data_IF_048112607513
#
_entry.id   IF_048112607513
#
_cell.length_a   1.000
_cell.length_b   1.000
_cell.length_c   1.000
_cell.angle_alpha   90.00
_cell.angle_beta   90.00
_cell.angle_gamma   90.00
#
_symmetry.space_group_name_H-M   'P 1'
#
loop_
_entity.id
_entity.type
_entity.pdbx_description
1 polymer ?
#
# COMPACT_ATOMS: atom_id res chain seq x y z
N UNK A 1 14.22 12.77 -22.12
CA UNK A 1 13.08 13.58 -21.66
C UNK A 1 11.62 13.20 -21.30
N UNK A 2 11.08 12.51 -21.74
CA UNK A 2 9.67 11.92 -22.30
C UNK A 2 9.24 10.90 -21.03
N UNK A 3 9.98 10.36 -20.79
CA UNK A 3 10.14 9.61 -19.44
C UNK A 3 10.53 10.10 -18.39
N UNK A 4 11.25 11.28 -17.83
CA UNK A 4 11.45 12.00 -17.02
C UNK A 4 10.07 12.63 -17.03
N UNK A 5 9.44 12.92 -17.51
CA UNK A 5 8.10 13.97 -17.72
C UNK A 5 7.04 13.17 -16.97
N UNK A 6 6.92 12.37 -17.68
CA UNK A 6 5.76 11.02 -17.36
C UNK A 6 5.92 11.11 -15.76
N UNK A 7 7.37 10.27 -15.35
CA UNK A 7 7.72 10.05 -14.12
C UNK A 7 7.39 10.98 -13.14
N UNK A 8 8.47 12.60 -13.32
CA UNK A 8 8.09 13.55 -12.64
C UNK A 8 6.66 14.41 -12.21
N UNK A 9 5.91 14.34 -13.29
CA UNK A 9 4.60 15.08 -13.14
C UNK A 9 3.58 14.09 -13.62
N UNK A 10 3.44 13.30 -14.41
CA UNK A 10 2.07 12.48 -14.54
C UNK A 10 2.25 10.94 -13.80
N UNK A 11 2.85 11.00 -12.62
CA UNK A 11 2.39 9.55 -11.94
C UNK A 11 1.78 10.37 -10.13
N UNK A 12 2.86 11.34 -10.13
CA UNK A 12 2.24 12.04 -8.80
C UNK A 12 0.56 13.03 -9.17
N UNK A 13 0.42 13.48 -10.26
CA UNK A 13 -0.84 14.11 -10.62
C UNK A 13 -1.96 12.93 -10.82
N UNK A 14 -1.95 11.41 -11.08
CA UNK A 14 -2.34 10.69 -11.07
C UNK A 14 -2.17 9.71 -9.64
N UNK A 15 -1.60 9.69 -8.95
CA UNK A 15 -1.27 9.89 -7.17
C UNK A 15 -2.82 10.56 -6.38
N UNK A 16 -2.50 12.24 -6.74
CA UNK A 16 -3.56 12.87 -6.48
C UNK A 16 -4.77 12.67 -7.17
N UNK A 17 -5.22 12.39 -8.03
CA UNK A 17 -6.10 12.11 -8.74
C UNK A 17 -6.71 10.61 -8.23
N UNK A 18 -5.92 10.19 -7.59
CA UNK A 18 -6.51 8.85 -7.10
C UNK A 18 -6.78 9.15 -5.36
N UNK A 19 -5.73 10.20 -4.76
CA UNK A 19 -6.62 10.44 -3.42
C UNK A 19 -8.10 11.06 -3.36
N UNK A 20 -8.01 12.24 -5.00
CA UNK A 20 -9.40 12.91 -4.69
C UNK A 20 -10.96 12.25 -5.20
N UNK A 21 -10.18 11.20 -6.10
CA UNK A 21 -11.43 10.02 -6.28
C UNK A 21 -11.77 9.29 -5.24
N UNK A 22 -10.88 8.66 -4.06
CA UNK A 22 -10.98 7.79 -3.10
C UNK A 22 -11.93 8.56 -2.08
N UNK A 23 -11.52 10.06 -1.69
CA UNK A 23 -11.74 10.79 -1.04
C UNK A 23 -13.46 11.32 -1.76
N UNK A 24 -13.54 11.37 -2.91
CA UNK A 24 -15.21 11.49 -3.46
C UNK A 24 -16.00 10.12 -3.42
N UNK A 25 -15.17 9.26 -3.34
CA UNK A 25 -15.84 7.30 -3.34
C UNK A 25 -16.53 8.26 -1.90
N UNK A 26 -15.00 7.96 -0.63
CA UNK A 26 -15.61 7.79 0.55
C UNK A 26 -16.78 8.99 1.06
N UNK A 27 -16.76 9.77 0.78
CA UNK A 27 -18.11 11.02 0.81
C UNK A 27 -19.01 10.79 -0.07
N UNK A 28 -19.52 9.96 -1.00
CA UNK A 28 -20.31 9.79 -1.88
C UNK A 28 -21.04 8.64 -1.04
N UNK A 29 -20.37 7.60 -0.27
CA UNK A 29 -20.55 6.14 0.40
C UNK A 29 -21.25 7.10 1.44
N UNK A 30 -20.75 8.13 2.41
CA UNK A 30 -21.38 8.51 3.35
C UNK A 30 -22.78 9.35 2.99
N UNK A 31 -22.59 10.24 2.20
CA UNK A 31 -23.96 10.66 2.14
C UNK A 31 -25.00 9.77 1.54
N UNK A 32 -24.74 8.46 1.00
CA UNK A 32 -26.19 7.73 0.55
C UNK A 32 -26.64 6.91 1.49
N UNK A 33 -26.10 7.03 3.21
CA UNK A 33 -26.71 6.37 4.16
C UNK A 33 -28.44 6.53 4.51
N UNK A 34 -28.58 8.20 3.79
CA UNK A 34 -30.04 7.96 4.23
C UNK A 34 -31.14 7.54 3.44
N UNK A 35 -32.10 7.25 4.22
CA UNK A 35 -33.62 7.05 3.58
C UNK A 35 -34.73 6.89 2.79
N UNK A 36 -34.19 5.68 2.01
CA UNK A 36 -35.35 4.91 1.97
C UNK A 36 -35.05 3.42 1.26
N UNK A 37 -35.93 2.26 1.81
CA UNK A 37 -36.25 1.15 1.22
C UNK A 37 -35.10 0.05 1.21
N UNK A 38 -35.79 -1.20 1.82
CA UNK A 38 -34.88 -2.52 1.86
C UNK A 38 -33.93 -3.05 0.36
N UNK A 39 -34.70 -2.77 -0.49
CA UNK A 39 -34.03 -3.44 -1.68
C UNK A 39 -33.60 -2.42 -2.35
N UNK A 40 -33.64 -1.05 -1.86
CA UNK A 40 -32.41 0.41 -2.49
C UNK A 40 -31.31 0.07 -2.04
N UNK A 41 -31.22 -0.18 -0.77
CA UNK A 41 -29.62 -0.67 0.46
C UNK A 41 -29.12 -1.28 -0.61
N UNK A 42 -29.68 -2.51 -0.83
CA UNK A 42 -28.67 -3.90 -1.07
C UNK A 42 -28.34 -3.83 -2.21
N UNK A 43 -28.84 -2.85 -3.50
CA UNK A 43 -28.25 -2.81 -4.64
C UNK A 43 -27.37 -1.67 -4.85
N UNK A 44 -27.42 -0.47 -3.77
CA UNK A 44 -26.62 0.23 -3.67
C UNK A 44 -25.51 -0.46 -3.22
N UNK A 45 -25.31 -0.94 -1.80
CA UNK A 45 -23.91 -1.56 -1.34
C UNK A 45 -23.68 -2.55 -2.34
N UNK A 46 -24.34 -3.13 -2.80
CA UNK A 46 -23.48 -4.09 -3.84
C UNK A 46 -22.26 -3.35 -4.84
N UNK A 47 -23.08 -2.29 -5.51
CA UNK A 47 -22.25 -1.49 -6.03
C UNK A 47 -21.19 -0.67 -5.53
N UNK A 48 -21.57 -0.17 -4.22
CA UNK A 48 -20.48 0.36 -3.43
C UNK A 48 -19.12 -0.28 -3.22
N UNK A 49 -19.49 -1.46 -2.72
CA UNK A 49 -18.16 -2.56 -2.93
C UNK A 49 -17.74 -3.20 -4.02
N UNK A 50 -18.19 -2.90 -4.93
CA UNK A 50 -17.44 -3.06 -6.61
C UNK A 50 -16.50 -1.95 -6.63
N UNK A 51 -17.13 -0.83 -6.73
CA UNK A 51 -16.21 0.59 -6.78
C UNK A 51 -14.98 0.30 -5.97
N UNK A 52 -14.97 -0.04 -4.74
CA UNK A 52 -14.58 -0.36 -3.34
C UNK A 52 -13.25 -0.93 -3.89
N UNK A 53 -13.69 -2.19 -4.48
CA UNK A 53 -12.87 -3.38 -5.04
C UNK A 53 -11.94 -2.72 -6.06
N UNK A 54 -12.85 -2.07 -7.27
CA UNK A 54 -11.92 -1.51 -8.11
C UNK A 54 -10.78 -0.70 -8.02
N UNK A 55 -11.55 0.46 -7.27
CA UNK A 55 -10.66 1.42 -6.83
C UNK A 55 -9.04 0.80 -6.21
N UNK A 56 -9.40 -0.62 -5.39
CA UNK A 56 -8.35 -1.20 -4.51
C UNK A 56 -7.07 -1.47 -5.52
N UNK A 57 -7.67 -2.46 -6.48
CA UNK A 57 -6.99 -2.90 -7.63
C UNK A 57 -6.23 -1.72 -7.86
N UNK A 58 -6.75 -0.59 -8.37
CA UNK A 58 -6.04 0.63 -9.21
C UNK A 58 -5.22 0.68 -8.86
N UNK A 59 -5.40 1.36 -7.55
CA UNK A 59 -4.24 2.00 -6.51
C UNK A 59 -3.24 1.01 -6.38
N UNK A 60 -3.56 -0.59 -6.45
CA UNK A 60 -1.99 -1.25 -5.90
C UNK A 60 -1.47 -1.54 -7.23
N UNK A 61 -1.73 -1.65 -8.53
CA UNK A 61 -1.77 -1.98 -9.81
C UNK A 61 -0.64 -0.61 -9.59
N UNK A 62 -0.80 0.55 -9.39
CA UNK A 62 -0.13 1.84 -9.42
C UNK A 62 0.92 1.99 -8.38
N UNK A 63 0.67 1.42 -7.46
CA UNK A 63 1.85 1.20 -6.33
C UNK A 63 2.69 0.03 -6.77
N UNK A 64 2.01 -1.22 -7.40
CA UNK A 64 3.27 -2.39 -8.48
C UNK A 64 4.30 -1.90 -9.29
N UNK A 65 3.60 -0.71 -10.13
CA UNK A 65 4.77 0.12 -11.30
C UNK A 65 5.27 0.67 -10.59
N UNK A 66 5.44 1.81 -9.65
CA UNK A 66 6.29 2.40 -8.88
C UNK A 66 7.05 1.06 -7.71
N UNK A 67 6.77 0.05 -7.33
CA UNK A 67 7.78 -0.99 -6.73
C UNK A 67 8.69 -0.89 -8.06
N UNK A 68 8.09 -1.29 -9.36
CA UNK A 68 9.10 -2.15 -10.34
C UNK A 68 10.39 -0.99 -10.49
N UNK A 69 9.58 -0.11 -10.85
CA UNK A 69 10.80 1.28 -11.23
C UNK A 69 11.44 1.72 -10.21
N UNK A 70 11.25 1.29 -8.37
CA UNK A 70 12.25 2.23 -7.76
C UNK A 70 12.80 0.64 -7.65
N UNK A 71 13.18 -0.61 -7.83
CA UNK A 71 14.47 -1.15 -7.72
C UNK A 71 14.72 -1.78 -9.13
N UNK A 72 14.41 -0.86 -10.77
CA UNK A 72 15.26 -0.56 -11.24
C UNK A 72 16.18 0.86 -11.12
N UNK A 73 15.81 1.67 -10.29
CA UNK A 73 16.41 3.06 -9.98
C UNK A 73 17.66 2.73 -9.05
N UNK A 74 16.86 1.83 -8.28
CA UNK A 74 18.10 0.84 -7.04
C UNK A 74 18.96 0.44 -7.63
N UNK A 75 18.68 -0.88 -8.95
CA UNK A 75 20.06 -1.66 -9.40
C UNK A 75 20.70 -0.52 -10.32
N UNK A 76 20.65 0.55 -10.97
CA UNK A 76 21.57 1.27 -11.50
C UNK A 76 22.24 2.12 -10.55
N UNK A 77 22.06 2.67 -9.06
CA UNK A 77 22.54 3.02 -8.36
C UNK A 77 23.34 2.24 -7.82
N UNK A 78 23.33 1.26 -7.47
CA UNK A 78 24.50 -0.13 -6.77
C UNK A 78 25.62 -0.55 -7.85
N UNK A 79 25.26 -0.24 -9.50
CA UNK A 79 26.46 0.11 -10.17
C UNK A 79 27.23 0.88 -10.26
N UNK A 80 26.78 1.97 -9.71
CA UNK A 80 27.37 3.03 -9.53
C UNK A 80 28.35 3.64 -8.13
N UNK A 81 27.83 3.04 -7.60
CA UNK A 81 28.48 2.90 -6.02
C UNK A 81 29.75 1.96 -5.95
N UNK A 82 29.51 0.65 -6.43
CA UNK A 82 30.76 -0.03 -6.39
C UNK A 82 32.44 0.34 -7.09
N UNK A 83 31.97 1.51 -7.35
CA UNK A 83 33.39 2.47 -7.79
C UNK A 83 33.49 3.19 -7.20
N UNK A 84 32.86 3.61 -6.00
CA UNK A 84 33.38 4.96 -4.78
C UNK A 84 33.20 4.22 -3.27
N UNK A 85 34.04 3.85 -2.88
CA UNK A 85 33.73 3.60 -1.29
C UNK A 85 34.51 5.17 -0.78
N UNK A 86 33.80 5.04 0.15
CA UNK A 86 34.08 6.54 0.98
C UNK A 86 33.51 6.35 2.26
N UNK A 87 34.72 6.70 3.06
CA UNK A 87 34.61 6.26 4.74
C UNK A 87 33.84 7.09 5.55
N UNK A 88 32.64 6.61 6.24
CA UNK A 88 32.02 7.59 7.25
C UNK A 88 32.05 6.60 8.63
N UNK A 89 31.91 8.25 9.59
CA UNK A 89 32.10 8.03 10.84
C UNK A 89 31.19 6.62 11.91
N UNK A 90 31.26 6.05 12.69
CA UNK A 90 30.81 4.96 13.25
C UNK A 90 29.66 5.12 13.88
N UNK A 91 29.57 6.02 14.93
CA UNK A 91 28.72 6.14 16.36
C UNK A 91 27.52 7.04 15.72
N UNK A 92 27.53 7.72 14.71
CA UNK A 92 25.83 8.45 14.49
C UNK A 92 25.21 7.31 13.63
N UNK A 93 25.87 6.17 12.77
CA UNK A 93 25.92 5.01 11.96
C UNK A 93 25.09 4.44 12.58
N UNK A 94 25.51 3.98 13.98
CA UNK A 94 24.70 2.59 14.75
C UNK A 94 23.66 3.12 15.10
N UNK A 95 23.25 4.01 15.91
CA UNK A 95 21.92 4.91 16.47
C UNK A 95 20.72 4.71 15.34
N UNK A 96 20.93 5.39 14.61
CA UNK A 96 19.75 5.51 13.10
C UNK A 96 19.71 3.92 13.11
N UNK A 97 20.66 2.94 12.62
CA UNK A 97 20.60 1.81 12.31
C UNK A 97 19.59 0.93 12.79
N UNK A 98 19.93 0.96 14.15
CA UNK A 98 18.85 0.71 15.76
C UNK A 98 17.55 0.93 14.97
N UNK A 99 17.15 2.17 15.40
CA UNK A 99 16.26 2.87 14.77
C UNK A 99 15.00 2.05 13.75
N UNK A 100 15.77 2.22 12.40
CA UNK A 100 15.17 1.77 11.28
C UNK A 100 15.26 0.17 11.45
N UNK A 101 16.01 -0.70 12.24
CA UNK A 101 15.47 -2.18 12.65
C UNK A 101 14.16 -2.19 13.40
N UNK A 102 14.18 -1.16 14.45
CA UNK A 102 12.62 -1.28 15.14
C UNK A 102 11.76 -1.61 14.34
N UNK A 103 12.04 -0.11 13.65
CA UNK A 103 10.67 0.24 12.75
C UNK A 103 10.15 -0.90 11.52
N UNK A 104 11.59 -1.57 10.87
CA UNK A 104 11.10 -2.34 10.04
C UNK A 104 10.82 -3.79 10.59
N UNK A 105 11.16 -3.83 11.92
CA UNK A 105 10.45 -5.22 12.63
C UNK A 105 8.97 -5.20 12.91
N UNK A 106 8.13 -3.67 13.12
CA UNK A 106 6.96 -3.43 13.59
C UNK A 106 6.32 -3.60 11.79
N UNK A 107 7.13 -3.38 10.72
CA UNK A 107 6.31 -3.30 9.12
C UNK A 107 6.30 -4.63 9.01
N UNK A 108 7.64 -5.23 9.41
CA UNK A 108 7.72 -6.99 8.92
C UNK A 108 6.06 -8.04 9.73
N UNK A 109 5.96 -7.11 10.96
CA UNK A 109 4.91 -7.98 11.43
C UNK A 109 3.81 -7.61 11.41
N UNK A 110 3.48 -6.03 10.68
CA UNK A 110 2.05 -5.75 10.20
C UNK A 110 2.62 -6.76 8.85
N UNK A 111 3.02 -6.63 7.99
CA UNK A 111 3.63 -7.61 6.57
C UNK A 111 2.96 -9.25 7.12
N UNK A 112 3.26 -9.75 7.49
CA UNK A 112 2.97 -10.88 8.25
C UNK A 112 1.64 -10.72 8.59
N UNK A 113 0.51 -10.00 9.47
CA UNK A 113 -0.89 -10.52 9.34
C UNK A 113 -1.61 -9.99 7.96
N UNK A 114 -1.07 -8.81 7.65
CA UNK A 114 -1.35 -8.45 6.33
C UNK A 114 -1.78 -9.86 4.81
N UNK A 115 -0.42 -10.38 5.01
CA UNK A 115 -0.42 -11.88 4.25
C UNK A 115 -1.41 -12.69 4.42
N UNK A 116 -1.57 -12.91 5.98
CA UNK A 116 -2.62 -13.69 6.66
C UNK A 116 -4.27 -13.40 6.11
N UNK A 117 -4.23 -12.13 6.20
CA UNK A 117 -5.35 -11.94 6.09
C UNK A 117 -5.83 -11.91 4.22
N UNK A 118 -5.20 -11.85 3.65
CA UNK A 118 -5.02 -11.87 1.73
C UNK A 118 -4.95 -13.23 1.96
N UNK A 119 -4.07 -13.92 2.48
CA UNK A 119 -4.46 -15.81 2.32
C UNK A 119 -5.34 -16.13 2.92
N UNK A 120 -6.07 -15.92 3.74
CA UNK A 120 -7.49 -16.14 4.54
C UNK A 120 -8.79 -15.97 3.45
N UNK A 121 -8.46 -14.91 2.64
CA UNK A 121 -9.09 -14.20 1.65
C UNK A 121 -9.14 -14.66 0.39
N UNK A 122 -8.52 -15.50 0.17
CA UNK A 122 -8.00 -15.90 -0.86
C UNK A 122 -8.14 -17.33 -0.88
N UNK A 123 -8.26 -18.06 0.26
CA UNK A 123 -8.71 -19.18 0.51
C UNK A 123 -10.37 -18.83 0.15
N UNK A 124 -11.51 -18.47 1.37
CA UNK A 124 -12.39 -18.13 1.38
C UNK A 124 -13.26 -18.21 -0.03
N UNK A 125 -12.12 -17.38 -0.89
CA UNK A 125 -12.45 -17.13 -2.37
C UNK A 125 -12.69 -17.73 -3.49
N UNK A 126 -12.05 -19.48 -3.18
CA UNK A 126 -11.67 -19.95 -4.07
C UNK A 126 -13.10 -20.89 -3.39
N UNK A 127 -12.82 -21.41 -1.95
CA UNK A 127 -13.95 -22.29 -1.69
C UNK A 127 -15.36 -21.93 -1.45
N UNK A 128 -15.41 -20.63 -1.82
CA UNK A 128 -16.93 -19.87 -1.75
C UNK A 128 -17.72 -20.34 -3.47
N UNK A 129 -19.22 -21.17 -3.33
CA UNK A 129 -19.90 -21.38 -4.54
C UNK A 129 -20.51 -20.11 -4.79
N UNK A 130 -20.39 -19.76 -5.83
CA UNK A 130 -21.30 -18.19 -6.21
C UNK A 130 -22.47 -18.53 -6.76
N UNK A 131 -23.79 -17.83 -5.99
CA UNK A 131 -25.11 -18.43 -6.41
C UNK A 131 -25.68 -17.62 -7.49
N UNK A 132 -25.08 -16.44 -7.77
CA UNK A 132 -25.85 -15.85 -8.95
C UNK A 132 -24.41 -14.90 -9.85
N UNK A 133 -24.23 -14.45 -10.90
CA UNK A 133 -23.28 -13.78 -11.57
C UNK A 133 -22.89 -12.51 -10.91
N UNK A 134 -23.40 -11.91 -10.27
CA UNK A 134 -23.26 -10.91 -9.23
C UNK A 134 -21.74 -10.74 -8.48
N UNK A 135 -22.38 -12.17 -7.88
CA UNK A 135 -21.42 -12.82 -6.32
C UNK A 135 -19.88 -13.32 -7.16
N UNK A 136 -20.54 -14.07 -8.55
CA UNK A 136 -19.31 -14.47 -9.39
C UNK A 136 -17.87 -13.37 -9.57
N UNK A 137 -18.60 -12.29 -10.12
CA UNK A 137 -18.16 -11.35 -10.20
C UNK A 137 -17.42 -10.60 -9.13
N UNK A 138 -17.87 -10.16 -8.37
CA UNK A 138 -17.68 -9.59 -6.56
C UNK A 138 -16.19 -11.02 -5.95
N UNK A 139 -16.83 -12.47 -6.41
CA UNK A 139 -15.32 -13.68 -6.20
C UNK A 139 -14.28 -13.38 -6.81
N UNK A 140 -13.92 -13.38 -8.12
CA UNK A 140 -12.87 -12.66 -9.28
C UNK A 140 -12.66 -11.17 -8.81
N UNK A 141 -13.03 -10.22 -8.46
CA UNK A 141 -12.14 -9.02 -7.82
C UNK A 141 -12.15 -9.32 -6.23
N UNK A 142 -12.40 -9.93 -5.33
CA UNK A 142 -11.74 -10.14 -4.26
C UNK A 142 -10.68 -11.15 -4.53
N UNK A 143 -10.44 -12.57 -5.30
CA UNK A 143 -9.22 -13.11 -5.52
C UNK A 143 -8.15 -12.08 -6.19
N UNK A 144 -8.47 -11.49 -7.36
CA UNK A 144 -7.47 -10.05 -7.72
C UNK A 144 -6.89 -9.39 -6.57
N UNK A 145 -8.00 -8.83 -5.43
CA UNK A 145 -7.56 -8.32 -4.40
C UNK A 145 -6.76 -8.60 -3.30
N UNK A 146 -6.78 -10.17 -3.48
CA UNK A 146 -5.66 -10.91 -2.63
C UNK A 146 -4.61 -11.22 -2.74
N UNK A 147 -4.56 -11.30 -4.13
CA UNK A 147 -3.28 -10.96 -4.73
C UNK A 147 -2.44 -10.46 -5.20
N UNK A 148 -3.09 -9.55 -6.04
CA UNK A 148 -1.82 -8.22 -5.99
C UNK A 148 -1.56 -7.52 -5.41
N UNK A 149 -2.07 -7.25 -3.77
CA UNK A 149 -1.79 -6.64 -2.87
C UNK A 149 -0.54 -7.01 -2.21
N UNK A 150 -0.84 -8.37 -2.19
CA UNK A 150 0.38 -9.12 -1.05
C UNK A 150 2.21 -9.53 -2.04
N UNK A 151 1.66 -9.47 -3.50
CA UNK A 151 2.74 -9.39 -4.15
C UNK A 151 3.70 -7.30 -4.14
N UNK A 152 2.60 -6.50 -4.33
CA UNK A 152 2.80 -5.39 -4.23
C UNK A 152 3.92 -5.06 -2.89
N UNK A 153 2.67 -5.36 -1.92
CA UNK A 153 3.38 -5.09 -0.20
C UNK A 153 5.07 -5.61 -0.15
N UNK A 154 5.14 -6.84 -0.63
CA UNK A 154 6.24 -8.01 -0.52
C UNK A 154 7.81 -7.46 -1.14
N UNK A 155 6.76 -6.57 -2.33
CA UNK A 155 7.71 -5.32 -3.55
C UNK A 155 8.13 -4.46 -2.82
N UNK A 156 7.21 -3.60 -1.84
CA UNK A 156 7.45 -2.50 -1.32
C UNK A 156 8.26 -2.74 -0.06
N UNK A 157 8.62 -4.07 0.62
CA UNK A 157 9.30 -4.18 1.71
C UNK A 157 10.82 -4.24 1.21
N UNK A 158 11.00 -4.92 -0.11
CA UNK A 158 12.12 -4.97 -0.39
C UNK A 158 12.93 -3.80 -1.48
N UNK A 159 12.41 -3.24 -1.79
CA UNK A 159 12.28 -1.24 -1.99
C UNK A 159 12.97 -0.87 -0.59
N UNK A 160 11.97 -0.50 0.81
CA UNK A 160 12.58 -0.11 1.96
C UNK A 160 13.76 -0.58 2.43
N UNK A 161 13.92 -1.89 2.41
CA UNK A 161 15.30 -2.62 2.70
C UNK A 161 16.38 -2.15 1.92
N UNK A 162 16.43 -2.53 0.28
CA UNK A 162 17.10 -1.86 -0.39
C UNK A 162 17.73 -0.41 0.06
N UNK A 163 16.60 0.42 -0.74
CA UNK A 163 16.60 2.21 0.14
C UNK A 163 17.46 2.41 1.20
N UNK A 164 17.29 1.43 2.58
CA UNK A 164 18.26 1.76 3.34
C UNK A 164 19.48 1.27 2.84
N UNK A 165 19.69 0.08 2.41
CA UNK A 165 20.89 -0.45 1.91
C UNK A 165 22.12 0.56 1.29
N UNK A 166 21.57 1.62 0.38
CA UNK A 166 22.00 2.54 -0.32
C UNK A 166 21.64 3.94 0.54
N UNK A 167 21.92 3.59 1.41
CA UNK A 167 21.90 4.96 2.64
C UNK A 167 20.77 6.43 2.38
N UNK A 168 19.44 5.84 1.79
CA UNK A 168 18.57 6.77 1.20
C UNK A 168 18.65 7.27 -0.01
N UNK A 169 19.77 6.95 -0.88
CA UNK A 169 19.58 7.12 -2.00
C UNK A 169 18.28 6.62 -3.18
N UNK A 170 17.17 6.53 -2.72
CA UNK A 170 16.50 6.65 -3.69
C UNK A 170 16.32 7.94 -4.39
N UNK A 171 15.76 7.96 -5.73
CA UNK A 171 15.87 9.23 -6.41
C UNK A 171 14.28 10.12 -5.93
N UNK A 172 14.87 11.39 -5.49
CA UNK A 172 13.53 12.21 -5.16
C UNK A 172 12.41 11.70 -4.92
N UNK A 173 12.37 11.84 -6.89
CA UNK A 173 10.96 11.62 -7.37
C UNK A 173 10.37 10.88 -6.79
N UNK A 174 11.49 9.13 -6.73
CA UNK A 174 10.46 8.24 -6.79
C UNK A 174 10.06 8.21 -5.32
N UNK A 175 10.93 8.14 -4.30
CA UNK A 175 10.51 8.54 -2.90
C UNK A 175 9.20 9.38 -2.34
N UNK A 176 8.97 10.69 -3.11
CA UNK A 176 8.03 11.23 -3.23
C UNK A 176 6.69 10.62 -3.50
N UNK A 177 7.00 9.79 -4.34
CA UNK A 177 5.72 9.02 -5.09
C UNK A 177 5.52 7.74 -4.29
N UNK A 178 6.53 7.41 -3.61
CA UNK A 178 5.99 6.57 -2.33
C UNK A 178 5.31 7.28 -0.72
N UNK A 179 5.68 7.95 -0.89
CA UNK A 179 4.76 8.44 0.42
C UNK A 179 3.44 9.09 0.28
N UNK A 180 3.46 10.18 -1.60
CA UNK A 180 1.96 10.67 -1.72
C UNK A 180 1.27 9.30 -1.99
N UNK A 181 1.53 8.15 -2.42
CA UNK A 181 0.96 6.96 -3.19
C UNK A 181 0.45 5.94 -1.48
N UNK A 182 1.13 5.92 -0.60
CA UNK A 182 1.25 4.94 0.74
C UNK A 182 0.13 5.87 1.69
N UNK A 183 0.26 6.93 1.71
CA UNK A 183 -0.69 8.05 2.17
C UNK A 183 -1.92 8.23 2.07
N UNK A 184 -1.98 7.83 0.46
CA UNK A 184 -3.32 8.04 -0.27
C UNK A 184 -4.27 6.75 0.19
N UNK A 185 -3.07 5.46 0.19
CA UNK A 185 -4.06 4.00 0.17
C UNK A 185 -4.06 4.05 1.67
N UNK A 186 -3.51 4.65 2.60
CA UNK A 186 -3.57 4.65 3.82
C UNK A 186 -5.10 5.13 4.06
N UNK A 187 -5.13 6.60 3.64
CA UNK A 187 -6.22 7.29 3.91
C UNK A 187 -8.12 6.41 3.57
N UNK A 188 -7.29 6.18 2.14
CA UNK A 188 -8.43 5.22 1.31
C UNK A 188 -8.76 3.59 2.45
N UNK A 189 -7.63 3.03 3.15
CA UNK A 189 -7.81 1.81 3.69
C UNK A 189 -8.72 2.12 5.21
N UNK A 190 -8.43 3.57 5.69
CA UNK A 190 -9.08 3.92 6.89
C UNK A 190 -10.29 4.13 7.10
N UNK A 191 -10.51 5.10 5.82
CA UNK A 191 -12.22 5.39 5.67
C UNK A 191 -13.00 4.64 5.05
N UNK A 192 -12.60 3.62 4.31
CA UNK A 192 -13.81 2.31 3.55
C UNK A 192 -13.57 0.98 4.15
N UNK A 193 -12.92 1.53 5.12
CA UNK A 193 -12.51 0.02 6.64
C UNK A 193 -14.06 -0.41 7.28
N UNK A 194 -14.92 0.31 6.92
CA UNK A 194 -16.33 0.15 7.39
C UNK A 194 -16.68 -1.13 6.46
N UNK A 195 -16.44 -1.02 5.00
CA UNK A 195 -17.02 -2.15 3.82
C UNK A 195 -16.31 -3.30 4.24
N UNK A 196 -15.44 -3.75 4.86
CA UNK A 196 -14.66 -4.95 4.78
C UNK A 196 -15.39 -5.94 5.88
N UNK A 197 -16.21 -5.04 6.64
CA UNK A 197 -16.90 -5.89 7.67
C UNK A 197 -18.30 -7.15 7.11
N UNK A 198 -18.42 -6.15 5.77
CA UNK A 198 -19.95 -7.27 5.01
C UNK A 198 -19.19 -8.03 3.72
N UNK A 199 -17.70 -8.69 3.83
CA UNK A 199 -17.79 -9.76 2.70
C UNK A 199 -18.19 -10.66 3.03
N UNK A 200 -19.42 -11.25 2.34
CA UNK A 200 -20.38 -12.14 2.45
C UNK A 200 -19.76 -13.52 1.85
N UNK A 201 -18.82 -12.96 1.02
CA UNK A 201 -17.98 -14.34 0.67
C UNK A 201 -17.29 -15.10 2.16
N UNK A 202 -16.87 -14.29 3.27
CA UNK A 202 -15.61 -14.68 3.65
C UNK A 202 -16.70 -15.15 5.54
N UNK A 203 -17.63 -14.52 5.22
CA UNK A 203 -18.81 -15.00 6.56
C UNK A 203 -19.36 -16.57 6.15
N UNK A 204 -19.44 -16.68 4.97
CA UNK A 204 -20.10 -17.94 4.46
C UNK A 204 -19.15 -18.95 4.38
N UNK A 205 -18.00 -18.90 4.59
CA UNK A 205 -16.67 -19.96 4.90
C UNK A 205 -16.53 -20.10 5.62
N UNK A 206 -16.16 -18.77 6.83
CA UNK A 206 -15.60 -19.20 7.78
C UNK A 206 -16.65 -18.98 8.84
N UNK A 207 -18.27 -19.32 9.21
CA UNK A 207 -18.90 -19.84 10.14
C UNK A 207 -18.88 -18.44 11.21
N UNK A 208 -18.59 -16.96 10.56
CA UNK A 208 -18.16 -16.11 12.04
C UNK A 208 -16.87 -15.91 12.69
N UNK A 209 -16.30 -16.55 12.19
CA UNK A 209 -14.63 -16.78 12.83
C UNK A 209 -14.24 -15.23 11.99
N UNK A 210 -14.70 -15.00 11.05
CA UNK A 210 -14.69 -13.90 10.19
C UNK A 210 -14.86 -12.48 10.70
N UNK A 211 -15.59 -12.53 11.58
CA UNK A 211 -16.42 -11.03 12.16
C UNK A 211 -15.27 -10.89 13.41
N UNK A 212 -14.36 -11.89 14.12
CA UNK A 212 -13.20 -11.44 14.97
C UNK A 212 -11.66 -11.45 14.09
N UNK A 213 -11.77 -12.43 13.12
CA UNK A 213 -10.14 -11.81 12.22
C UNK A 213 -10.04 -10.94 11.68
N UNK A 214 -11.48 -10.29 10.81
CA UNK A 214 -11.48 -8.97 9.90
C UNK A 214 -10.78 -7.47 11.11
N UNK A 215 -11.69 -7.79 11.76
CA UNK A 215 -11.03 -6.12 13.14
C UNK A 215 -9.83 -6.66 13.55
N UNK A 216 -9.25 -7.66 13.37
CA UNK A 216 -7.65 -7.73 13.89
C UNK A 216 -6.93 -7.41 13.03
N UNK A 217 -6.92 -7.54 11.92
CA UNK A 217 -6.10 -8.06 10.53
C UNK A 217 -6.19 -6.54 9.78
N UNK A 218 -7.45 -6.12 9.58
CA UNK A 218 -8.00 -4.58 9.14
C UNK A 218 -6.88 -3.72 9.82
N UNK A 219 -6.91 -3.31 11.30
CA UNK A 219 -6.08 -2.48 11.70
C UNK A 219 -4.34 -2.44 11.46
N UNK A 220 -4.86 -3.48 11.04
CA UNK A 220 -2.70 -3.76 10.85
C UNK A 220 -2.43 -3.66 9.60
N UNK A 221 -3.32 -4.03 8.26
CA UNK A 221 -3.16 -3.27 6.82
C UNK A 221 -2.91 -2.06 7.09
N UNK A 222 -4.18 -0.96 7.80
CA UNK A 222 -3.86 0.29 7.52
C UNK A 222 -2.46 0.65 8.61
N UNK A 223 -2.00 0.23 9.46
CA UNK A 223 -0.70 0.08 9.77
C UNK A 223 0.48 0.33 8.90
N UNK A 224 0.36 -0.84 8.49
CA UNK A 224 1.28 -1.42 7.44
C UNK A 224 1.63 -0.14 6.66
N UNK A 225 0.70 0.75 5.89
CA UNK A 225 0.58 1.31 4.86
C UNK A 225 0.58 3.13 5.38
N UNK A 226 0.73 3.28 6.56
CA UNK A 226 1.17 4.34 7.73
C UNK A 226 2.59 4.28 7.71
N UNK A 227 2.62 2.63 8.15
CA UNK A 227 4.42 3.10 8.37
C UNK A 227 5.16 3.10 7.50
N UNK A 228 4.74 2.08 6.73
CA UNK A 228 5.61 2.17 5.06
C UNK A 228 5.62 3.26 4.52
N UNK A 229 4.92 4.59 4.87
CA UNK A 229 4.96 6.18 4.26
C UNK A 229 5.96 6.86 5.48
N UNK A 230 5.83 6.69 6.67
CA UNK A 230 7.32 7.23 7.36
C UNK A 230 8.24 6.61 7.25
N UNK A 231 8.28 5.44 6.78
CA UNK A 231 9.77 4.67 6.54
C UNK A 231 10.47 5.65 5.42
N UNK A 232 9.90 5.42 3.78
CA UNK A 232 9.92 6.32 2.96
C UNK A 232 10.38 8.10 3.34
N UNK A 233 9.17 8.41 4.13
CA UNK A 233 10.04 10.02 4.32
C UNK A 233 11.33 10.00 5.01
N UNK A 234 11.87 9.05 6.13
CA UNK A 234 12.75 9.23 6.93
C UNK A 234 13.80 8.22 5.90
N UNK A 235 13.64 7.75 4.92
CA UNK A 235 14.74 7.13 3.98
C UNK A 235 15.16 8.65 2.99
N UNK A 236 14.20 9.55 2.89
CA UNK A 236 14.43 10.87 2.08
C UNK A 236 14.75 11.73 3.43
N UNK A 237 14.55 11.90 4.27
CA UNK A 237 15.26 12.73 5.18
C UNK A 237 16.56 12.41 5.77
N UNK A 238 17.15 11.50 5.62
CA UNK A 238 18.82 10.52 5.56
C UNK A 238 19.15 11.64 4.27
N UNK A 239 18.93 11.05 3.43
CA UNK A 239 19.31 11.43 2.53
C UNK A 239 19.19 12.70 2.11
N UNK A 240 18.69 13.91 2.68
CA UNK A 240 18.75 15.19 2.21
C UNK A 240 19.78 15.44 3.47
N UNK A 241 19.85 14.91 4.72
CA UNK A 241 21.22 15.79 5.32
C UNK A 241 22.56 14.74 5.19
N UNK A 242 23.06 13.65 4.26
CA UNK A 242 23.96 13.19 3.62
C UNK A 242 24.25 14.40 2.54
N UNK A 243 23.40 14.86 1.67
CA UNK A 243 24.35 15.76 0.68
C UNK A 243 24.31 16.91 0.82
N UNK A 244 23.74 17.33 2.29
CA UNK A 244 23.52 18.78 2.78
C UNK A 244 25.56 18.56 3.65
N UNK A 245 26.14 17.45 4.36
CA UNK A 245 27.20 17.49 4.94
C UNK A 245 28.27 17.60 3.38
N UNK A 246 28.15 17.00 2.58
CA UNK A 246 29.17 17.00 1.57
C UNK A 246 29.32 18.63 1.15
N UNK A 247 28.18 19.39 1.16
CA UNK A 247 28.46 20.69 0.83
C UNK A 247 28.99 21.79 1.61
N UNK A 248 29.10 21.12 2.94
CA UNK A 248 29.88 21.89 3.91
C UNK A 248 31.17 22.24 4.16
N UNK A 249 31.93 21.34 3.47
CA UNK A 249 33.43 20.85 4.28
C UNK A 249 33.93 21.17 2.51
#
# INVERSE_FOLDING_TARGET
>A
MILLAVTKIFLPALGILLISLSIVIVLFQEFNIDDSGHRVTTISNNNSNLITLISEICEVILALIISVHSIFSLQNLCKKENNLEQNQTVEAVETVNIKFKIDFLFLLIAYILLDIYCGLTFVGSVLSEPKDKLTQYIRRLTLTASVIPTIQTTLQLVVIWKARQYKGKLTGGINDMWIILSFAIWLFDTFSAKGYKTNEIQKCVYYGAWDYLAPLFIPMAIFFRFHSCIMFANIKAEAYWVNNDHLST
#
